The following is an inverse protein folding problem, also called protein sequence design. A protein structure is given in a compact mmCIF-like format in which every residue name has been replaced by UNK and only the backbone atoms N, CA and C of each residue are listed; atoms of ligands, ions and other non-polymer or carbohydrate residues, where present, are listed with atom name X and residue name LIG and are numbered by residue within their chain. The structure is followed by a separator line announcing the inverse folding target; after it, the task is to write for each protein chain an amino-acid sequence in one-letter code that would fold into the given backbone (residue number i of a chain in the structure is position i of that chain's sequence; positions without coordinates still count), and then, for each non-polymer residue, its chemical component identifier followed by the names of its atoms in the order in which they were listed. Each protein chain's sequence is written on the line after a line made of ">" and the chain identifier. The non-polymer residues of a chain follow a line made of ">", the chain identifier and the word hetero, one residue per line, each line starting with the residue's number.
data_IF_751750062354
#
_entry.id   IF_751750062354
#
_cell.length_a   1.000
_cell.length_b   1.000
_cell.length_c   1.000
_cell.angle_alpha   90.00
_cell.angle_beta   90.00
_cell.angle_gamma   90.00
#
_symmetry.space_group_name_H-M   'P 1'
#
loop_
_entity.id
_entity.type
_entity.pdbx_description
1 polymer ?
#
# COMPACT_ATOMS: atom_id res chain seq x y z
N UNK A 1 2.80 -44.56 30.58
CA UNK A 1 3.37 -43.30 31.03
C UNK A 1 4.51 -42.95 30.81
N UNK A 2 4.58 -41.74 29.76
CA UNK A 2 6.15 -41.17 30.18
C UNK A 2 6.43 -40.37 31.41
N UNK A 3 7.00 -41.21 31.96
CA UNK A 3 7.54 -40.12 33.10
C UNK A 3 8.10 -38.85 32.49
N UNK A 4 7.50 -37.30 33.03
CA UNK A 4 7.53 -36.21 32.42
C UNK A 4 9.21 -36.09 33.39
N UNK A 5 10.07 -36.07 33.18
CA UNK A 5 11.52 -35.65 33.43
C UNK A 5 11.30 -34.24 33.90
N UNK A 6 11.56 -33.67 34.85
CA UNK A 6 11.72 -32.56 35.38
C UNK A 6 13.20 -32.33 35.88
N UNK A 7 13.62 -30.54 35.62
CA UNK A 7 14.88 -30.35 36.31
C UNK A 7 14.91 -28.95 37.19
N UNK A 8 15.84 -29.30 38.27
CA UNK A 8 15.91 -28.06 38.98
C UNK A 8 17.59 -27.46 39.07
N UNK A 9 17.95 -26.31 39.13
CA UNK A 9 18.61 -25.15 38.85
C UNK A 9 19.21 -24.92 39.51
N UNK A 10 20.50 -25.01 40.22
CA UNK A 10 21.34 -25.40 41.10
C UNK A 10 22.39 -23.57 41.35
N UNK A 11 22.41 -23.02 42.06
CA UNK A 11 23.67 -22.06 42.11
C UNK A 11 25.07 -22.83 42.95
N UNK A 12 25.93 -22.66 42.33
CA UNK A 12 27.24 -23.29 42.93
C UNK A 12 28.56 -22.18 42.95
N UNK A 13 28.11 -21.18 42.25
CA UNK A 13 29.23 -20.11 42.38
C UNK A 13 28.80 -19.15 41.10
N UNK A 14 30.07 -17.62 41.46
CA UNK A 14 30.34 -17.24 40.17
C UNK A 14 31.62 -17.03 39.52
N UNK A 15 31.59 -17.60 38.35
CA UNK A 15 33.00 -17.41 37.69
C UNK A 15 34.10 -16.43 38.22
N UNK A 16 33.61 -15.71 37.88
CA UNK A 16 34.30 -14.47 38.45
C UNK A 16 33.22 -13.56 39.47
N UNK A 17 33.71 -13.42 41.09
CA UNK A 17 32.75 -12.44 41.62
C UNK A 17 32.69 -10.80 42.14
N UNK A 18 33.62 -10.46 41.56
CA UNK A 18 33.47 -9.25 41.30
C UNK A 18 32.88 -8.86 41.00
N UNK A 19 32.46 -7.48 41.29
CA UNK A 19 30.89 -6.20 41.10
C UNK A 19 30.34 -6.43 39.79
N UNK A 20 31.46 -6.40 38.85
CA UNK A 20 30.51 -6.54 37.27
C UNK A 20 30.39 -8.07 37.49
N UNK A 21 31.01 -8.78 37.84
CA UNK A 21 30.16 -10.12 37.84
C UNK A 21 29.24 -10.47 38.60
N UNK A 22 29.12 -10.03 39.88
CA UNK A 22 27.91 -9.78 40.32
C UNK A 22 26.45 -8.74 39.89
N UNK A 23 27.17 -7.83 39.07
CA UNK A 23 26.03 -7.12 38.26
C UNK A 23 25.47 -7.85 36.79
N UNK A 24 26.40 -8.72 36.19
CA UNK A 24 26.35 -9.69 35.41
C UNK A 24 24.72 -10.53 35.85
N UNK A 25 25.18 -11.62 36.87
CA UNK A 25 24.75 -12.16 37.32
C UNK A 25 23.26 -11.83 37.80
N UNK A 26 22.87 -10.42 38.51
CA UNK A 26 21.62 -9.77 38.71
C UNK A 26 20.77 -9.50 37.83
N UNK A 27 21.53 -8.81 36.68
CA UNK A 27 20.37 -8.41 35.58
C UNK A 27 19.67 -9.73 35.01
N UNK A 28 20.93 -10.93 34.82
CA UNK A 28 20.45 -12.32 33.96
C UNK A 28 19.35 -12.67 35.26
N UNK A 29 19.38 -12.81 36.50
CA UNK A 29 18.25 -13.04 37.33
C UNK A 29 16.81 -11.94 37.36
N UNK A 30 16.94 -10.70 37.22
CA UNK A 30 15.90 -9.91 36.96
C UNK A 30 15.58 -10.22 36.02
N UNK A 31 16.21 -10.42 34.68
CA UNK A 31 15.46 -11.11 33.37
C UNK A 31 14.29 -12.17 33.18
N UNK A 32 15.24 -13.26 34.15
CA UNK A 32 14.84 -14.41 34.46
C UNK A 32 13.25 -14.50 34.91
N UNK A 33 13.40 -13.66 35.73
CA UNK A 33 12.58 -13.67 37.40
C UNK A 33 10.88 -12.37 37.28
N UNK A 34 11.79 -11.55 36.57
CA UNK A 34 11.11 -10.69 36.75
C UNK A 34 10.95 -9.60 38.00
N UNK A 35 11.92 -9.67 38.87
CA UNK A 35 11.86 -9.31 40.15
C UNK A 35 13.23 -8.26 39.90
N UNK A 36 13.35 -7.12 40.73
CA UNK A 36 14.24 -6.28 40.62
C UNK A 36 15.89 -6.66 40.87
N UNK A 37 16.84 -6.24 40.37
CA UNK A 37 18.15 -6.67 40.35
C UNK A 37 18.55 -6.66 41.92
N UNK A 38 18.32 -5.87 42.65
CA UNK A 38 18.89 -5.65 44.10
C UNK A 38 18.90 -6.64 44.60
N UNK A 39 18.18 -7.31 44.54
CA UNK A 39 17.60 -8.87 45.57
C UNK A 39 18.18 -10.27 44.80
N UNK A 40 19.05 -10.02 43.97
CA UNK A 40 19.70 -10.93 43.45
C UNK A 40 21.54 -10.32 43.51
N UNK A 41 21.83 -9.16 44.00
CA UNK A 41 23.07 -8.43 44.04
C UNK A 41 23.79 -9.13 44.66
N UNK A 42 23.99 -9.77 45.82
CA UNK A 42 24.66 -10.70 46.72
C UNK A 42 24.08 -12.45 46.60
N UNK A 43 24.83 -13.26 45.31
CA UNK A 43 24.27 -14.64 45.13
C UNK A 43 24.65 -15.42 46.65
N UNK A 44 24.00 -15.92 47.08
CA UNK A 44 23.69 -16.81 48.18
C UNK A 44 23.80 -18.52 47.43
N UNK A 45 25.24 -19.25 46.90
CA UNK A 45 25.20 -20.40 46.98
C UNK A 45 24.15 -21.22 47.51
N UNK A 46 23.77 -22.09 47.24
CA UNK A 46 23.08 -23.35 48.25
C UNK A 46 22.83 -24.51 47.52
N UNK A 47 23.57 -25.97 48.07
CA UNK A 47 23.31 -26.58 47.60
C UNK A 47 22.35 -28.10 47.95
N UNK A 48 21.55 -27.57 48.82
CA UNK A 48 20.04 -27.94 48.93
C UNK A 48 19.15 -27.20 48.47
N UNK A 49 18.95 -25.66 48.05
CA UNK A 49 17.90 -25.07 47.64
C UNK A 49 18.18 -24.73 46.23
N UNK A 50 17.31 -25.14 44.96
CA UNK A 50 17.57 -24.32 43.96
C UNK A 50 16.89 -23.34 43.52
N UNK A 51 17.44 -22.60 42.70
CA UNK A 51 17.12 -21.37 41.76
C UNK A 51 16.03 -21.30 41.09
N UNK A 52 15.54 -22.26 40.50
CA UNK A 52 14.58 -22.46 39.55
C UNK A 52 14.38 -24.23 40.19
N UNK A 53 12.66 -24.71 40.23
CA UNK A 53 12.28 -25.65 40.60
C UNK A 53 11.47 -27.13 39.50
N UNK A 54 12.03 -27.87 39.20
CA UNK A 54 10.65 -28.58 38.35
C UNK A 54 10.46 -27.70 37.24
N UNK A 55 11.64 -27.62 36.64
CA UNK A 55 11.06 -26.93 35.19
C UNK A 55 11.43 -28.40 34.09
N UNK A 56 10.56 -27.93 32.96
CA UNK A 56 10.85 -29.39 31.96
C UNK A 56 11.91 -28.76 30.94
N UNK A 57 12.61 -29.59 30.38
CA UNK A 57 14.11 -29.59 29.50
C UNK A 57 14.26 -28.44 28.65
N UNK A 58 12.94 -28.17 28.10
CA UNK A 58 12.92 -26.64 27.00
C UNK A 58 13.79 -25.25 27.97
N UNK A 59 12.47 -24.87 29.10
CA UNK A 59 13.23 -24.16 29.92
C UNK A 59 14.41 -24.16 30.78
N UNK A 60 14.76 -25.68 31.32
CA UNK A 60 15.99 -25.68 32.03
C UNK A 60 17.52 -25.41 31.23
N UNK A 61 17.25 -25.64 30.15
CA UNK A 61 18.09 -25.18 28.33
C UNK A 61 18.07 -23.57 28.52
N UNK A 62 17.26 -23.37 28.56
CA UNK A 62 17.21 -22.26 28.40
C UNK A 62 18.08 -21.25 29.82
N UNK A 63 17.44 -21.61 30.73
CA UNK A 63 17.89 -20.45 31.80
C UNK A 63 19.57 -21.37 32.07
N UNK A 64 19.84 -22.34 32.12
CA UNK A 64 20.81 -22.70 32.15
C UNK A 64 22.02 -22.23 31.48
N UNK A 65 21.51 -21.80 30.61
CA UNK A 65 22.17 -20.82 29.10
C UNK A 65 22.74 -19.54 29.33
N UNK A 66 21.45 -19.15 29.89
CA UNK A 66 21.04 -17.24 30.21
C UNK A 66 21.97 -16.94 31.83
N UNK A 67 22.02 -17.74 32.29
CA UNK A 67 22.98 -17.74 33.74
C UNK A 67 24.37 -18.32 33.79
N UNK A 68 25.27 -18.99 32.60
CA UNK A 68 25.74 -19.75 31.91
C UNK A 68 26.71 -18.59 31.18
N UNK A 69 25.65 -17.74 30.53
CA UNK A 69 26.21 -16.48 29.65
C UNK A 69 26.49 -15.00 30.87
N UNK A 70 26.03 -15.17 31.67
CA UNK A 70 26.26 -14.24 32.63
C UNK A 70 27.41 -14.41 33.90
N UNK A 71 27.94 -15.64 33.46
CA UNK A 71 29.01 -15.93 34.43
C UNK A 71 28.81 -16.75 35.22
N UNK A 72 27.65 -17.58 35.81
CA UNK A 72 27.16 -17.53 36.88
C UNK A 72 27.98 -19.67 36.87
N UNK A 73 27.96 -19.92 37.93
CA UNK A 73 28.54 -21.56 37.39
C UNK A 73 27.59 -22.50 38.42
N UNK A 74 26.45 -23.11 37.68
CA UNK A 74 25.23 -24.24 37.91
C UNK A 74 25.46 -25.64 37.76
N UNK A 75 24.22 -26.12 38.42
CA UNK A 75 24.69 -27.73 38.34
C UNK A 75 22.89 -27.51 38.19
N UNK A 76 22.66 -28.48 37.35
CA UNK A 76 20.95 -29.01 36.62
C UNK A 76 21.14 -30.57 36.94
N UNK A 77 20.22 -30.52 38.00
CA UNK A 77 19.51 -31.81 38.62
C UNK A 77 18.32 -32.58 38.06
N UNK A 78 18.10 -34.01 37.91
CA UNK A 78 16.74 -33.99 37.99
C UNK A 78 15.54 -33.57 39.30
N UNK A 79 14.78 -33.32 38.78
CA UNK A 79 13.83 -32.83 40.10
C UNK A 79 13.25 -34.15 40.85
N UNK A 80 12.81 -34.04 41.60
CA UNK A 80 11.70 -35.07 42.50
C UNK A 80 10.66 -34.65 42.45
N UNK A 81 10.28 -33.87 41.80
CA UNK A 81 8.58 -32.70 41.80
C UNK A 81 8.41 -32.64 39.93
N UNK A 82 7.28 -33.19 39.93
CA UNK A 82 6.49 -33.34 38.87
C UNK A 82 6.36 -31.51 37.87
N UNK A 83 6.76 -31.57 36.44
CA UNK A 83 6.94 -30.12 35.55
C UNK A 83 6.27 -29.56 35.88
N UNK A 84 6.28 -28.23 36.30
CA UNK A 84 5.08 -27.11 35.99
C UNK A 84 4.52 -26.63 34.82
N UNK A 85 3.62 -26.85 34.24
CA UNK A 85 3.66 -26.41 32.31
C UNK A 85 3.24 -24.57 32.85
N UNK A 86 3.49 -24.09 33.79
CA UNK A 86 3.31 -22.54 34.03
C UNK A 86 4.46 -22.42 35.57
N UNK A 87 5.36 -22.15 34.78
CA UNK A 87 6.47 -21.58 35.89
C UNK A 87 6.42 -20.13 36.42
N UNK A 88 5.45 -20.25 37.27
CA UNK A 88 5.19 -18.52 37.79
C UNK A 88 6.88 -18.02 38.58
N UNK A 89 7.66 -18.70 38.01
CA UNK A 89 9.23 -18.64 38.42
C UNK A 89 9.88 -17.53 37.61
N UNK A 90 9.05 -17.73 36.34
CA UNK A 90 9.81 -17.00 35.15
C UNK A 90 8.87 -15.92 34.70
N UNK A 91 9.50 -14.80 34.12
CA UNK A 91 8.72 -13.24 33.38
C UNK A 91 8.28 -14.13 31.78
N UNK A 92 7.14 -13.50 31.78
CA UNK A 92 6.33 -13.68 30.30
C UNK A 92 7.40 -13.17 29.14
N UNK A 93 7.62 -14.16 28.07
CA UNK A 93 8.25 -13.84 27.17
C UNK A 93 7.67 -13.46 25.83
N UNK A 94 8.68 -12.64 25.14
CA UNK A 94 8.07 -11.84 23.61
C UNK A 94 9.25 -12.03 22.66
N UNK A 95 8.84 -12.22 21.80
CA UNK A 95 10.15 -12.56 20.43
C UNK A 95 9.74 -11.42 19.95
N UNK A 96 11.42 -11.03 19.35
CA UNK A 96 11.47 -9.67 19.10
C UNK A 96 11.30 -9.92 17.10
N UNK A 97 10.21 -8.93 16.67
CA UNK A 97 9.99 -9.38 15.35
C UNK A 97 11.15 -9.29 14.06
N UNK A 98 12.04 -8.48 14.24
CA UNK A 98 13.29 -8.32 13.44
C UNK A 98 14.26 -9.62 12.89
N UNK A 99 14.36 -9.88 14.20
CA UNK A 99 15.43 -10.99 14.86
C UNK A 99 15.13 -12.61 15.29
N UNK A 100 14.17 -12.14 15.77
CA UNK A 100 13.54 -13.96 16.24
C UNK A 100 14.04 -14.09 17.95
N UNK A 101 14.80 -13.18 18.26
CA UNK A 101 15.36 -12.91 20.07
C UNK A 101 14.21 -13.29 20.89
N UNK A 102 14.01 -14.43 21.62
CA UNK A 102 12.68 -14.29 22.70
C UNK A 102 13.69 -13.47 24.01
N UNK A 103 13.20 -12.58 24.34
CA UNK A 103 13.25 -11.84 25.79
C UNK A 103 12.38 -11.99 26.45
N UNK A 104 12.41 -11.33 27.83
CA UNK A 104 11.19 -10.80 28.84
C UNK A 104 10.18 -10.17 28.54
N UNK A 105 9.24 -9.97 27.92
CA UNK A 105 7.72 -9.17 27.95
C UNK A 105 7.59 -7.95 28.54
N UNK A 106 7.71 -6.67 27.65
CA UNK A 106 7.82 -5.24 28.65
C UNK A 106 8.45 -4.46 28.10
N UNK A 107 10.29 -5.10 27.54
CA UNK A 107 11.39 -4.68 27.39
C UNK A 107 10.89 -3.06 26.09
N UNK A 108 11.58 -2.40 26.32
CA UNK A 108 11.08 -1.11 25.29
C UNK A 108 12.18 -1.53 24.08
N UNK A 109 13.17 -2.41 23.97
CA UNK A 109 14.53 -2.69 23.19
C UNK A 109 14.45 -3.84 23.33
N UNK A 110 14.98 -4.31 21.86
CA UNK A 110 15.87 -5.68 21.50
C UNK A 110 16.62 -5.59 22.01
N UNK A 111 17.37 -6.53 23.42
CA UNK A 111 18.48 -6.60 23.70
C UNK A 111 19.48 -7.53 22.87
N UNK A 112 19.21 -7.60 21.39
CA UNK A 112 20.07 -8.78 20.49
C UNK A 112 20.49 -7.33 19.44
N UNK A 113 19.38 -7.24 18.49
CA UNK A 113 19.60 -5.75 17.31
C UNK A 113 19.29 -4.89 17.61
N UNK A 114 19.27 -4.06 18.61
CA UNK A 114 18.46 -2.76 19.24
C UNK A 114 17.44 -2.48 18.49
N UNK A 115 16.05 -2.98 18.25
CA UNK A 115 14.91 -2.53 17.39
C UNK A 115 13.70 -2.09 18.72
N UNK A 116 13.46 -0.79 18.76
CA UNK A 116 12.91 0.01 19.55
C UNK A 116 11.36 -0.84 19.40
N UNK A 117 10.72 -0.96 20.28
CA UNK A 117 9.31 -2.21 20.23
C UNK A 117 8.38 -0.85 19.46
N UNK A 118 8.23 0.08 20.48
CA UNK A 118 6.89 0.99 20.09
C UNK A 118 7.04 1.96 19.14
N UNK A 119 8.80 2.11 18.31
CA UNK A 119 9.26 2.73 17.13
C UNK A 119 8.54 1.50 16.37
N UNK A 120 8.66 0.47 16.14
CA UNK A 120 8.21 -0.28 15.01
C UNK A 120 6.90 -0.74 15.05
N UNK A 121 6.42 -1.05 16.19
CA UNK A 121 4.92 -1.02 16.06
C UNK A 121 4.58 0.12 15.63
N UNK A 122 4.27 1.32 15.53
CA UNK A 122 3.88 2.87 15.23
C UNK A 122 4.54 2.98 13.73
N UNK A 123 5.89 2.16 13.39
CA UNK A 123 6.04 1.93 11.87
C UNK A 123 5.02 1.06 11.20
N UNK A 124 4.93 -0.13 12.26
CA UNK A 124 3.90 -1.21 10.85
C UNK A 124 2.30 -0.66 10.99
N UNK A 125 1.96 0.07 11.92
CA UNK A 125 0.92 0.63 12.07
C UNK A 125 0.67 1.40 10.92
N UNK A 126 1.00 2.37 10.25
CA UNK A 126 1.53 3.61 10.11
C UNK A 126 1.51 2.45 8.65
N UNK A 127 2.22 1.66 8.13
CA UNK A 127 2.25 0.80 7.00
C UNK A 127 1.33 0.20 6.36
N UNK A 128 0.45 -0.35 7.70
CA UNK A 128 -1.25 -1.05 7.33
C UNK A 128 -2.00 -0.28 7.12
N UNK A 129 -2.13 0.77 7.68
CA UNK A 129 -2.92 2.28 6.93
C UNK A 129 -2.24 2.49 5.68
N UNK A 130 -1.44 2.43 5.40
CA UNK A 130 -0.84 2.33 4.11
C UNK A 130 -1.21 1.76 3.16
N UNK A 131 -1.43 0.65 3.46
CA UNK A 131 -1.56 -1.06 2.58
C UNK A 131 -3.10 -0.59 2.16
N UNK A 132 -3.43 -0.69 3.54
CA UNK A 132 -5.27 -0.44 3.54
C UNK A 132 -5.77 0.76 3.00
N UNK A 133 -5.17 1.79 2.89
CA UNK A 133 -5.42 2.98 1.94
C UNK A 133 -5.51 2.74 0.39
N UNK A 134 -4.37 1.98 0.16
CA UNK A 134 -4.06 1.96 -1.03
C UNK A 134 -5.32 0.96 -1.52
N UNK A 135 -5.41 -0.38 -0.80
CA UNK A 135 -6.51 -1.47 -1.05
C UNK A 135 -7.53 -0.78 -1.64
N UNK A 136 -8.50 0.35 -0.38
CA UNK A 136 -9.90 1.23 -0.39
C UNK A 136 -9.55 2.21 -1.50
N UNK A 137 -8.39 2.80 -2.14
CA UNK A 137 -8.14 3.41 -3.54
C UNK A 137 -8.27 2.49 -4.91
N UNK A 138 -7.82 1.02 -4.45
CA UNK A 138 -7.82 0.17 -6.04
C UNK A 138 -9.32 -0.36 -6.23
N UNK A 139 -10.20 -0.26 -5.11
CA UNK A 139 -11.12 -1.18 -4.60
C UNK A 139 -12.14 -0.05 -5.22
N UNK A 140 -12.23 1.68 -4.81
CA UNK A 140 -13.43 2.55 -5.71
C UNK A 140 -12.45 2.53 -6.88
N UNK A 141 -11.49 2.48 -7.58
CA UNK A 141 -11.16 2.65 -8.90
C UNK A 141 -11.71 1.82 -9.83
N UNK A 142 -11.43 0.16 -9.16
CA UNK A 142 -12.52 -1.09 -10.16
C UNK A 142 -14.11 -0.69 -10.25
N UNK A 143 -14.42 -0.27 -8.77
CA UNK A 143 -16.25 -0.25 -8.99
C UNK A 143 -16.33 0.95 -9.75
N UNK A 144 -15.66 2.10 -9.78
CA UNK A 144 -15.57 3.50 -10.88
C UNK A 144 -15.85 2.97 -12.44
N UNK A 145 -14.75 1.54 -12.35
CA UNK A 145 -14.28 1.53 -13.98
C UNK A 145 -15.88 0.37 -14.00
N UNK A 146 -16.33 -0.09 -13.55
CA UNK A 146 -17.39 -1.23 -13.65
C UNK A 146 -18.70 -0.45 -13.75
N UNK A 147 -18.87 0.85 -13.37
CA UNK A 147 -20.10 1.79 -13.66
C UNK A 147 -20.20 2.30 -14.48
N UNK A 148 -19.03 2.95 -15.19
CA UNK A 148 -18.75 3.13 -16.46
C UNK A 148 -18.95 2.51 -17.83
N UNK A 149 -18.72 0.91 -17.46
CA UNK A 149 -18.48 -0.48 -17.98
C UNK A 149 -20.27 -0.41 -18.65
N UNK A 150 -20.74 -0.47 -17.36
CA UNK A 150 -22.26 -1.04 -17.17
C UNK A 150 -22.93 0.32 -17.95
N UNK A 151 -22.55 1.62 -17.82
CA UNK A 151 -23.37 2.91 -18.50
C UNK A 151 -22.99 2.49 -20.46
N UNK A 152 -21.94 2.40 -20.53
CA UNK A 152 -22.04 1.76 -21.85
C UNK A 152 -22.46 1.32 -22.46
N UNK A 153 -22.56 0.01 -21.46
CA UNK A 153 -22.98 -1.19 -22.04
C UNK A 153 -24.85 -0.90 -22.32
N UNK A 154 -25.43 -0.28 -21.61
CA UNK A 154 -26.50 0.04 -21.04
C UNK A 154 -26.71 1.57 -22.47
N UNK A 155 -25.76 2.36 -22.78
CA UNK A 155 -26.22 3.49 -23.47
C UNK A 155 -26.85 2.12 -25.52
N UNK A 156 -25.59 1.05 -25.77
CA UNK A 156 -25.56 0.38 -26.33
C UNK A 156 -26.70 -0.59 -26.70
N UNK A 157 -27.50 -0.85 -26.15
CA UNK A 157 -28.59 -1.62 -25.60
C UNK A 157 -29.75 -0.98 -26.45
N UNK A 158 -29.81 0.27 -26.21
CA UNK A 158 -30.59 1.27 -27.21
C UNK A 158 -29.90 2.20 -28.74
N UNK A 159 -28.75 1.92 -28.60
CA UNK A 159 -27.83 2.86 -29.57
C UNK A 159 -26.72 1.98 -29.84
N UNK A 160 -26.93 0.64 -30.43
CA UNK A 160 -26.18 -0.20 -31.52
C UNK A 160 -25.22 0.65 -32.12
N UNK A 161 -23.94 0.31 -31.75
CA UNK A 161 -22.46 0.51 -32.59
C UNK A 161 -22.12 -0.22 -33.75
N UNK A 162 -21.69 0.65 -34.75
CA UNK A 162 -21.92 0.36 -36.02
C UNK A 162 -20.42 -1.07 -36.14
N UNK A 163 -20.19 -2.00 -36.73
CA UNK A 163 -19.62 -3.01 -36.77
C UNK A 163 -18.27 -2.31 -37.10
N UNK A 164 -18.01 -1.60 -38.19
CA UNK A 164 -16.55 -0.85 -38.44
C UNK A 164 -16.26 0.88 -37.53
N UNK A 165 -17.23 0.70 -36.73
CA UNK A 165 -17.35 1.99 -35.53
C UNK A 165 -15.55 2.03 -35.19
N UNK A 166 -14.67 1.49 -34.68
CA UNK A 166 -13.05 1.47 -34.65
C UNK A 166 -12.57 1.94 -36.04
N UNK A 167 -12.85 1.46 -37.26
CA UNK A 167 -12.03 1.77 -38.54
C UNK A 167 -11.72 3.27 -38.80
N UNK A 168 -10.54 3.37 -39.02
CA UNK A 168 -9.56 4.48 -39.32
C UNK A 168 -8.95 4.85 -38.13
N UNK A 169 -8.82 4.35 -36.62
CA UNK A 169 -8.57 4.71 -35.51
C UNK A 169 -6.83 3.70 -35.78
N UNK A 170 -5.60 4.26 -35.22
CA UNK A 170 -4.42 4.00 -35.10
C UNK A 170 -4.69 2.89 -33.92
N UNK A 171 -5.64 3.13 -32.96
CA UNK A 171 -5.02 3.05 -31.93
C UNK A 171 -6.12 1.95 -31.59
N UNK A 172 -5.71 0.51 -30.30
CA UNK A 172 -6.52 -0.68 -30.42
C UNK A 172 -7.56 -0.22 -28.93
N UNK A 173 -8.66 -0.50 -29.00
CA UNK A 173 -9.36 -0.36 -28.06
C UNK A 173 -8.54 -1.92 -27.04
N UNK A 174 -8.67 -1.29 -25.53
CA UNK A 174 -7.81 -1.81 -24.64
C UNK A 174 -9.05 -3.28 -24.20
N UNK A 175 -8.36 -4.42 -23.95
CA UNK A 175 -8.93 -5.16 -23.37
C UNK A 175 -10.12 -4.30 -21.88
N UNK A 176 -11.37 -5.49 -21.85
CA UNK A 176 -12.63 -4.84 -21.28
C UNK A 176 -12.70 -3.17 -21.11
N UNK A 177 -12.18 -2.77 -22.15
CA UNK A 177 -12.70 -1.66 -22.88
C UNK A 177 -13.76 -1.65 -23.15
N UNK A 178 -14.76 -0.91 -23.55
CA UNK A 178 -16.23 -1.07 -24.48
C UNK A 178 -16.37 0.30 -25.55
N UNK A 179 -16.29 0.33 -26.58
CA UNK A 179 -16.49 1.39 -27.47
C UNK A 179 -17.90 1.24 -27.92
N UNK A 180 -18.61 2.57 -27.28
CA UNK A 180 -20.03 2.66 -27.34
C UNK A 180 -20.58 3.72 -28.42
N UNK A 181 -19.64 4.79 -29.16
CA UNK A 181 -20.47 6.03 -29.57
C UNK A 181 -18.89 6.42 -30.93
N UNK A 182 -19.61 6.58 -32.07
CA UNK A 182 -18.64 7.10 -32.77
C UNK A 182 -19.15 7.99 -33.39
N UNK A 183 -18.05 9.34 -33.67
CA UNK A 183 -18.25 10.64 -33.98
C UNK A 183 -17.12 10.83 -35.17
N UNK A 184 -17.93 11.18 -36.14
CA UNK A 184 -17.22 11.81 -37.52
C UNK A 184 -16.59 13.11 -37.60
N UNK A 185 -16.02 13.71 -37.96
CA UNK A 185 -15.32 15.07 -38.08
C UNK A 185 -14.05 14.71 -39.21
N UNK A 186 -13.82 16.21 -40.00
CA UNK A 186 -13.07 16.72 -41.14
C UNK A 186 -11.71 16.35 -40.52
N UNK A 187 -11.53 16.16 -39.07
CA UNK A 187 -10.00 15.88 -39.03
C UNK A 187 -9.64 14.15 -38.64
N UNK A 188 -10.89 13.45 -38.68
CA UNK A 188 -10.99 11.99 -38.81
C UNK A 188 -11.85 11.69 -37.65
N UNK A 189 -11.84 10.39 -37.22
CA UNK A 189 -13.00 9.71 -36.20
C UNK A 189 -12.72 10.19 -35.19
N UNK A 190 -13.68 10.02 -33.95
CA UNK A 190 -13.39 10.12 -32.73
C UNK A 190 -14.22 8.95 -31.76
N UNK A 191 -13.87 8.45 -31.38
CA UNK A 191 -14.30 7.09 -31.08
C UNK A 191 -14.31 7.03 -29.02
N UNK A 192 -15.58 7.51 -28.50
CA UNK A 192 -15.76 7.47 -27.74
C UNK A 192 -15.88 5.89 -27.05
N UNK A 193 -15.17 5.40 -26.26
CA UNK A 193 -15.23 4.08 -24.82
C UNK A 193 -16.17 4.10 -23.52
N UNK A 194 -15.83 3.57 -22.79
CA UNK A 194 -16.10 2.91 -21.21
C UNK A 194 -15.24 4.01 -20.42
N UNK A 195 -13.82 4.11 -21.17
CA UNK A 195 -12.88 4.77 -20.45
C UNK A 195 -12.32 6.05 -20.55
N UNK A 196 -12.47 6.48 -22.06
CA UNK A 196 -11.24 7.30 -23.04
C UNK A 196 -12.16 7.42 -24.01
N UNK A 197 -11.45 8.87 -24.45
CA UNK A 197 -11.77 9.30 -25.86
C UNK A 197 -10.91 8.61 -26.58
N UNK A 198 -10.61 8.08 -27.62
CA UNK A 198 -10.02 7.86 -28.59
C UNK A 198 -9.60 8.82 -29.97
N UNK A 199 -9.35 9.39 -30.43
CA UNK A 199 -9.11 10.46 -31.83
C UNK A 199 -8.71 10.53 -32.49
N UNK A 200 -8.85 11.02 -34.04
CA UNK A 200 -8.07 10.92 -34.96
C UNK A 200 -7.74 12.82 -34.60
N UNK A 201 -6.67 13.50 -34.76
CA UNK A 201 -6.34 14.86 -35.45
C UNK A 201 -4.99 15.00 -35.73
N UNK A 202 -4.85 15.78 -36.83
CA UNK A 202 -4.21 16.34 -37.30
C UNK A 202 -2.75 14.82 -37.83
N UNK A 203 -3.87 14.10 -38.59
CA UNK A 203 -3.57 12.54 -38.74
C UNK A 203 -2.58 11.52 -37.84
N UNK A 204 -2.42 11.82 -36.54
CA UNK A 204 -2.41 11.22 -34.98
C UNK A 204 -3.53 10.78 -34.47
N UNK A 205 -3.00 9.64 -33.45
CA UNK A 205 -4.38 9.55 -32.93
C UNK A 205 -3.81 9.31 -31.50
N UNK A 206 -4.98 10.22 -30.92
CA UNK A 206 -4.64 10.96 -29.40
C UNK A 206 -5.16 9.65 -28.38
N UNK A 207 -5.08 8.96 -27.48
CA UNK A 207 -6.20 8.80 -26.18
C UNK A 207 -5.89 10.24 -24.98
N UNK A 208 -7.65 10.19 -24.84
CA UNK A 208 -8.06 11.10 -23.37
C UNK A 208 -8.58 10.80 -22.79
N UNK A 209 -8.38 10.50 -21.64
CA UNK A 209 -9.07 10.25 -20.41
C UNK A 209 -10.22 10.70 -20.12
N UNK A 210 -11.34 10.96 -19.71
CA UNK A 210 -12.05 12.08 -19.94
C UNK A 210 -12.55 12.91 -18.89
N UNK A 211 -11.48 12.71 -17.94
CA UNK A 211 -10.59 12.90 -16.83
C UNK A 211 -10.09 14.21 -16.82
N UNK A 212 -9.43 14.43 -17.75
CA UNK A 212 -8.47 15.36 -18.71
C UNK A 212 -9.50 16.16 -19.31
N UNK A 213 -10.40 16.06 -19.60
CA UNK A 213 -11.42 17.12 -20.38
C UNK A 213 -11.84 18.26 -18.82
N UNK A 214 -11.79 19.32 -19.15
CA UNK A 214 -11.59 20.55 -18.17
C UNK A 214 -13.14 21.28 -18.61
N UNK A 215 -13.69 21.40 -20.08
CA UNK A 215 -14.41 21.57 -20.56
C UNK A 215 -15.20 20.96 -22.14
N UNK A 216 -15.95 21.43 -22.29
CA UNK A 216 -16.81 21.31 -23.61
C UNK A 216 -16.90 21.97 -24.24
N UNK A 217 -16.68 22.47 -25.41
CA UNK A 217 -17.21 23.71 -26.33
C UNK A 217 -17.73 23.13 -27.30
N UNK A 218 -19.45 23.27 -27.43
CA UNK A 218 -20.07 22.69 -29.27
C UNK A 218 -20.55 24.54 -29.36
N UNK A 219 -20.61 24.52 -31.12
CA UNK A 219 -21.06 25.89 -31.62
C UNK A 219 -20.33 26.88 -31.00
N UNK A 220 -19.24 27.10 -30.11
CA UNK A 220 -19.12 28.68 -30.08
C UNK A 220 -17.85 29.14 -31.24
N UNK A 221 -18.22 28.79 -32.07
CA UNK A 221 -17.06 29.41 -33.22
C UNK A 221 -18.02 29.97 -34.83
N UNK A 222 -17.38 30.99 -35.68
CA UNK A 222 -17.69 31.25 -37.00
C UNK A 222 -17.65 29.68 -37.43
N UNK A 223 -18.51 28.92 -37.76
CA UNK A 223 -19.10 27.48 -38.54
C UNK A 223 -19.04 28.28 -39.98
N UNK A 224 -18.02 28.31 -40.76
CA UNK A 224 -18.04 28.51 -42.17
C UNK A 224 -18.70 27.99 -43.08
N UNK A 225 -19.18 26.76 -42.66
CA UNK A 225 -19.67 25.57 -43.39
C UNK A 225 -21.21 25.60 -42.69
N UNK A 226 -22.21 25.46 -43.30
CA UNK A 226 -23.94 24.93 -43.07
C UNK A 226 -24.12 24.00 -42.29
N UNK A 227 -23.06 23.11 -42.68
CA UNK A 227 -23.33 21.60 -42.39
C UNK A 227 -22.43 20.47 -41.32
N UNK A 228 -21.32 21.50 -40.81
CA UNK A 228 -20.65 21.24 -39.85
C UNK A 228 -20.87 21.71 -38.37
N UNK A 229 -20.06 21.23 -37.45
CA UNK A 229 -20.23 21.62 -35.73
C UNK A 229 -19.37 21.85 -35.32
N UNK A 230 -18.08 22.49 -34.84
CA UNK A 230 -17.48 22.79 -34.38
C UNK A 230 -17.43 22.14 -32.25
N UNK A 231 -16.55 20.88 -32.26
CA UNK A 231 -16.33 20.89 -30.90
C UNK A 231 -14.97 20.81 -30.24
N UNK A 232 -14.78 21.82 -29.26
CA UNK A 232 -13.70 21.37 -28.65
C UNK A 232 -13.35 21.14 -27.25
N UNK A 233 -12.55 20.45 -26.91
CA UNK A 233 -12.31 19.30 -25.66
C UNK A 233 -11.06 20.72 -25.70
N UNK A 234 -11.19 21.53 -23.79
CA UNK A 234 -10.43 21.84 -22.97
C UNK A 234 -9.89 20.96 -21.97
N UNK A 235 -8.56 21.00 -22.15
CA UNK A 235 -7.66 20.14 -20.98
C UNK A 235 -7.27 20.69 -19.48
N UNK A 236 -7.39 19.82 -18.42
CA UNK A 236 -6.69 20.39 -17.38
C UNK A 236 -4.90 20.70 -17.22
N UNK A 237 -4.66 19.89 -17.93
CA UNK A 237 -3.03 20.40 -18.44
C UNK A 237 -3.47 19.52 -20.04
N UNK A 238 -2.05 20.52 -20.47
CA UNK A 238 -1.62 20.56 -21.55
C UNK A 238 -1.61 18.99 -22.46
N UNK A 239 -1.81 18.61 -23.64
CA UNK A 239 -1.64 16.95 -23.66
C UNK A 239 -0.64 17.13 -24.82
N UNK A 240 0.27 16.26 -24.56
CA UNK A 240 1.52 16.35 -25.59
C UNK A 240 0.47 15.56 -27.24
N UNK A 241 0.61 16.58 -28.06
CA UNK A 241 0.63 16.65 -29.53
C UNK A 241 1.37 16.61 -30.27
N UNK A 242 1.40 16.48 -31.23
CA UNK A 242 2.00 16.58 -32.43
C UNK A 242 3.27 17.59 -32.83
N UNK A 243 2.90 19.09 -31.99
CA UNK A 243 2.85 20.32 -32.57
C UNK A 243 3.39 21.13 -31.43
N UNK A 244 3.68 19.83 -30.56
CA UNK A 244 4.19 20.37 -28.66
C UNK A 244 2.90 19.91 -28.26
N UNK A 245 2.90 20.82 -26.94
CA UNK A 245 1.89 20.75 -26.12
C UNK A 245 0.35 21.24 -26.39
N UNK A 246 -0.84 21.11 -26.65
CA UNK A 246 -1.92 21.68 -26.85
C UNK A 246 -2.78 21.92 -25.40
N UNK A 247 -3.38 23.11 -24.80
CA UNK A 247 -3.73 22.87 -23.78
C UNK A 247 -5.87 22.81 -24.08
N UNK A 248 -5.90 22.78 -25.88
CA UNK A 248 -7.32 22.50 -26.26
C UNK A 248 -7.07 22.36 -27.56
N UNK A 249 -8.25 20.86 -27.52
CA UNK A 249 -8.23 20.40 -29.53
C UNK A 249 -9.76 20.48 -29.99
N UNK A 250 -9.93 21.06 -31.68
CA UNK A 250 -10.79 21.04 -32.13
C UNK A 250 -11.20 20.32 -32.83
N UNK A 251 -12.48 19.58 -33.42
CA UNK A 251 -13.12 19.03 -34.13
C UNK A 251 -14.20 19.55 -35.24
N UNK A 252 -14.06 19.22 -36.32
CA UNK A 252 -15.19 19.88 -37.20
C UNK A 252 -16.02 18.59 -37.63
N UNK A 253 -17.39 18.41 -36.59
CA UNK A 253 -18.00 17.12 -36.33
C UNK A 253 -19.34 17.40 -37.65
N UNK A 254 -19.56 16.31 -38.59
CA UNK A 254 -20.80 16.15 -39.35
C UNK A 254 -22.44 16.74 -38.69
N UNK A 255 -22.84 16.48 -39.57
CA UNK A 255 -24.57 16.78 -38.79
C UNK A 255 -25.28 15.51 -38.01
N UNK A 256 -24.34 14.53 -38.17
CA UNK A 256 -25.84 13.70 -37.29
C UNK A 256 -24.55 13.33 -35.87
N UNK A 257 -23.28 13.31 -36.22
CA UNK A 257 -22.28 13.59 -34.66
C UNK A 257 -22.81 14.77 -34.29
N UNK A 258 -23.36 15.83 -34.83
CA UNK A 258 -23.49 16.98 -33.82
C UNK A 258 -24.74 16.58 -32.84
N UNK A 259 -25.93 15.40 -32.87
CA UNK A 259 -26.62 15.29 -32.28
C UNK A 259 -26.36 14.76 -30.87
N UNK A 260 -25.01 14.06 -30.93
CA UNK A 260 -24.87 13.50 -29.33
C UNK A 260 -23.52 14.55 -28.85
N UNK A 261 -24.18 15.92 -28.63
CA UNK A 261 -23.87 16.88 -28.01
C UNK A 261 -23.82 16.51 -26.51
N UNK A 262 -25.40 15.83 -26.21
CA UNK A 262 -25.72 15.91 -24.95
C UNK A 262 -24.61 14.64 -23.99
N UNK A 263 -24.51 13.58 -25.10
CA UNK A 263 -23.95 12.12 -24.54
C UNK A 263 -21.93 12.55 -24.23
N UNK A 264 -21.68 13.71 -25.22
CA UNK A 264 -19.85 13.56 -25.25
C UNK A 264 -19.90 14.84 -24.05
N UNK A 265 -20.47 15.82 -23.41
CA UNK A 265 -20.73 16.77 -22.46
C UNK A 265 -20.81 15.45 -20.97
N UNK A 266 -21.91 14.72 -21.07
CA UNK A 266 -22.29 13.55 -19.66
C UNK A 266 -20.80 12.75 -19.51
N UNK A 267 -20.23 12.29 -20.36
CA UNK A 267 -19.18 11.97 -20.29
C UNK A 267 -18.31 12.47 -20.17
N UNK A 268 -18.19 13.77 -20.67
CA UNK A 268 -16.70 14.25 -20.43
C UNK A 268 -16.73 15.23 -19.07
N UNK A 269 -17.91 15.06 -18.13
CA UNK A 269 -17.79 16.40 -16.82
C UNK A 269 -18.61 14.92 -15.83
N UNK A 270 -18.11 13.35 -16.29
CA UNK A 270 -18.50 12.76 -15.53
C UNK A 270 -16.59 12.39 -14.84
N UNK A 271 -16.36 13.10 -13.93
CA UNK A 271 -14.70 13.60 -13.18
C UNK A 271 -14.67 11.74 -12.78
N UNK A 272 -13.71 11.03 -13.22
CA UNK A 272 -12.98 9.42 -12.32
C UNK A 272 -11.51 9.52 -11.86
N UNK A 273 -10.95 10.46 -11.92
CA UNK A 273 -9.62 10.53 -11.93
C UNK A 273 -9.47 10.29 -9.79
N UNK A 274 -9.07 9.24 -9.16
CA UNK A 274 -9.06 9.06 -8.12
C UNK A 274 -7.53 8.94 -7.60
N UNK A 275 -6.93 9.27 -6.45
CA UNK A 275 -5.57 9.35 -6.41
C UNK A 275 -5.39 7.95 -6.29
N UNK A 276 -4.67 7.43 -6.56
CA UNK A 276 -4.08 6.44 -6.44
C UNK A 276 -3.66 5.86 -5.14
N UNK A 277 -3.40 6.94 -4.05
CA UNK A 277 -2.97 6.66 -2.50
C UNK A 277 -4.01 6.83 -1.69
N UNK A 278 -4.78 8.13 -1.48
CA UNK A 278 -5.76 8.25 -0.75
C UNK A 278 -7.54 8.05 -1.65
N UNK A 279 -7.68 8.19 -2.95
CA UNK A 279 -8.75 7.83 -3.40
C UNK A 279 -9.44 9.10 -3.42
N UNK A 280 -9.28 10.47 -3.14
CA UNK A 280 -9.80 11.49 -3.48
C UNK A 280 -9.56 12.48 -4.56
N UNK A 281 -10.58 13.21 -5.19
CA UNK A 281 -10.97 13.43 -7.00
C UNK A 281 -10.23 14.87 -7.12
N UNK A 282 -9.45 15.34 -5.76
CA UNK A 282 -9.02 16.93 -5.96
C UNK A 282 -7.23 16.31 -6.31
N UNK A 283 -7.62 16.82 -7.77
CA UNK A 283 -6.31 16.45 -8.22
C UNK A 283 -5.56 17.52 -8.99
N UNK A 284 -4.47 18.51 -8.65
CA UNK A 284 -3.61 19.38 -9.36
C UNK A 284 -2.94 18.85 -10.75
N UNK A 285 -3.06 18.89 -11.90
CA UNK A 285 -2.51 18.54 -13.03
C UNK A 285 -1.65 19.42 -13.74
N UNK A 286 -0.69 19.15 -14.31
CA UNK A 286 0.29 19.02 -14.87
C UNK A 286 0.93 18.39 -15.96
N UNK A 287 1.91 19.24 -16.94
CA UNK A 287 2.33 18.67 -18.01
C UNK A 287 4.25 18.64 -17.15
N UNK A 288 4.68 17.97 -17.32
CA UNK A 288 6.37 17.47 -16.81
C UNK A 288 6.91 17.01 -18.06
N UNK A 289 7.44 17.74 -19.19
CA UNK A 289 8.21 17.18 -20.07
C UNK A 289 7.02 16.83 -21.19
N UNK A 290 7.14 15.36 -21.15
CA UNK A 290 5.95 14.82 -22.40
C UNK A 290 4.80 13.81 -21.41
N UNK A 291 4.86 14.07 -19.71
CA UNK A 291 4.41 13.30 -19.31
C UNK A 291 3.33 13.77 -18.33
N UNK A 292 2.02 13.40 -18.15
CA UNK A 292 0.74 13.89 -17.65
C UNK A 292 0.97 13.68 -15.93
N UNK A 293 1.32 14.34 -14.78
CA UNK A 293 0.82 14.43 -13.76
C UNK A 293 -0.21 14.88 -13.25
N UNK A 294 -0.23 14.55 -11.78
CA UNK A 294 -1.01 15.50 -10.88
C UNK A 294 -0.34 15.43 -9.86
N UNK A 295 -0.39 16.19 -8.71
CA UNK A 295 -0.89 16.46 -7.56
C UNK A 295 -2.11 15.68 -6.73
N UNK A 296 -2.16 15.40 -5.76
CA UNK A 296 -3.52 15.32 -4.75
C UNK A 296 -3.07 15.97 -3.81
N UNK A 297 -4.25 16.69 -3.89
CA UNK A 297 -4.71 18.28 -3.02
C UNK A 297 -4.58 17.54 -1.57
N UNK A 298 -5.08 16.59 -1.37
CA UNK A 298 -5.33 15.85 -0.30
C UNK A 298 -4.64 15.31 0.26
N UNK A 299 -3.68 13.96 -0.23
CA UNK A 299 -2.53 13.79 0.41
C UNK A 299 -1.18 14.33 0.20
N UNK A 300 -1.50 15.06 -0.55
CA UNK A 300 -0.07 15.85 -1.07
C UNK A 300 0.79 15.11 -1.80
N UNK A 301 0.87 13.61 -2.61
CA UNK A 301 1.36 13.16 -3.18
C UNK A 301 1.25 13.34 -4.30
N UNK A 302 2.46 13.22 -5.16
CA UNK A 302 2.87 13.71 -6.82
C UNK A 302 1.82 11.97 -7.14
N UNK A 303 1.14 11.77 -8.81
CA UNK A 303 0.99 10.84 -9.51
C UNK A 303 1.30 10.99 -10.64
N UNK A 304 2.02 9.69 -11.56
CA UNK A 304 2.04 9.66 -13.07
C UNK A 304 1.10 9.46 -13.41
N UNK A 305 0.06 10.30 -14.54
CA UNK A 305 -1.09 10.01 -15.40
C UNK A 305 -0.81 8.75 -16.13
N UNK A 306 -1.17 7.91 -16.43
CA UNK A 306 -1.42 6.59 -17.42
C UNK A 306 -2.62 7.22 -18.37
N UNK A 307 -2.48 7.21 -19.52
CA UNK A 307 -3.36 8.12 -20.28
C UNK A 307 -4.37 6.85 -20.81
N UNK A 308 -3.33 5.99 -21.19
CA UNK A 308 -4.15 4.91 -21.46
C UNK A 308 -5.03 3.90 -20.78
N UNK A 309 -4.53 3.80 -19.64
CA UNK A 309 -5.35 2.95 -18.92
C UNK A 309 -6.15 3.97 -17.62
N UNK A 310 -6.05 5.37 -17.67
CA UNK A 310 -6.85 6.39 -17.39
C UNK A 310 -6.42 6.36 -15.67
N UNK A 311 -5.37 5.97 -15.01
CA UNK A 311 -5.26 6.05 -14.11
C UNK A 311 -3.86 6.99 -13.31
N UNK A 312 -3.89 7.27 -11.85
CA UNK A 312 -3.30 7.91 -11.32
C UNK A 312 -2.32 7.14 -11.07
N UNK A 313 -0.93 6.82 -10.98
CA UNK A 313 -0.08 6.09 -10.93
C UNK A 313 0.54 6.71 -9.81
N UNK A 314 1.06 6.66 -8.34
CA UNK A 314 1.92 7.27 -7.03
C UNK A 314 2.98 7.04 -7.93
N UNK A 315 4.02 8.33 -7.77
CA UNK A 315 4.99 8.08 -8.09
C UNK A 315 5.73 8.01 -6.38
N UNK A 316 6.52 6.89 -6.62
CA UNK A 316 7.17 6.43 -5.33
C UNK A 316 8.01 7.43 -4.94
N UNK A 317 7.87 8.10 -3.68
CA UNK A 317 9.15 8.88 -3.26
C UNK A 317 10.53 8.32 -3.00
N UNK A 318 11.86 8.41 -3.88
CA UNK A 318 12.70 7.67 -3.80
C UNK A 318 13.27 8.93 -2.46
#
# INVERSE_FOLDING_TARGET
>A
MYDMVSFDIMLLGLAKPGEAGRSRYANAMARLTGKPQLDFRNPSPSFDEPLFSALDQGTAQMVARTLGEAGALIEVRRSTAVARTNSDQLAPTDTCPACGFVQPAGGNECGKCGLIFSKFEREQVQQMQQDRGLEDALSKAIKARDEWYQRAHHYLETHPLAVDATTGLGEPVAAGELPFLRLNSDEGPILLTSRRIIASHKGNTLSIPYEMVEDVNFGGGLVAKKSKVRMQLVFRAPLAAVEGSAKSLTWLLDKESSFFKDVVMDWAFARNFMCGACGARDLDFRLEGSNNRCRCMHCATDHQIDLREALAIPTSVQ
#
